data_IF_477711735250
#
_entry.id   IF_477711735250
#
_cell.length_a   1.000
_cell.length_b   1.000
_cell.length_c   1.000
_cell.angle_alpha   90.00
_cell.angle_beta   90.00
_cell.angle_gamma   90.00
#
_symmetry.space_group_name_H-M   'P 1'
#
loop_
_entity.id
_entity.type
_entity.pdbx_description
1 polymer ?
#
# COMPACT_ATOMS: atom_id res chain seq x y z
N UNK A 1 14.07 13.02 4.66
CA UNK A 1 12.69 12.21 5.28
C UNK A 1 11.37 13.60 5.82
N UNK A 2 11.76 13.75 6.99
CA UNK A 2 11.59 15.10 7.93
C UNK A 2 10.77 16.19 7.36
N UNK A 3 11.68 16.81 6.46
CA UNK A 3 11.07 18.11 5.56
C UNK A 3 10.09 17.54 4.91
N UNK A 4 10.08 16.56 3.91
CA UNK A 4 9.25 16.01 3.29
C UNK A 4 7.56 15.61 3.93
N UNK A 5 7.47 15.11 4.88
CA UNK A 5 6.21 15.23 6.33
C UNK A 5 5.89 16.39 6.67
N UNK A 6 6.86 17.67 6.93
CA UNK A 6 6.44 18.80 6.59
C UNK A 6 5.79 19.63 5.77
N UNK A 7 6.21 19.24 4.51
CA UNK A 7 5.62 19.90 3.64
C UNK A 7 4.22 19.17 3.30
N UNK A 8 4.47 17.67 3.26
CA UNK A 8 2.86 17.23 2.87
C UNK A 8 1.82 17.29 4.28
N UNK A 9 2.57 18.16 5.60
CA UNK A 9 1.50 18.54 6.33
C UNK A 9 1.05 19.34 5.74
N UNK A 10 1.82 20.45 5.69
CA UNK A 10 1.14 21.67 5.41
C UNK A 10 0.40 21.79 3.79
N UNK A 11 0.63 21.67 2.74
CA UNK A 11 -0.24 20.83 1.91
C UNK A 11 -1.40 20.34 2.37
N UNK A 12 -1.77 19.88 2.97
CA UNK A 12 -3.01 19.40 3.83
C UNK A 12 -3.36 17.54 2.42
N UNK A 13 -2.54 16.79 2.99
CA UNK A 13 -2.10 15.40 2.32
C UNK A 13 -3.80 14.67 3.74
N UNK A 14 -4.52 14.02 3.16
CA UNK A 14 -5.37 13.11 3.64
C UNK A 14 -4.96 11.67 4.08
N UNK A 15 -3.95 11.18 3.11
CA UNK A 15 -3.78 10.01 3.67
C UNK A 15 -2.61 9.48 2.54
N UNK A 16 -1.61 8.67 2.95
CA UNK A 16 -0.16 8.46 2.00
C UNK A 16 -0.11 6.84 2.51
N UNK A 17 0.59 6.19 1.38
CA UNK A 17 0.92 4.45 1.65
C UNK A 17 2.37 4.85 1.26
N UNK A 18 3.19 4.11 1.72
CA UNK A 18 4.57 3.75 1.38
C UNK A 18 5.09 2.93 0.52
N UNK A 19 5.97 3.56 -0.65
CA UNK A 19 6.36 3.18 -1.58
C UNK A 19 7.63 2.20 -1.10
N UNK A 20 9.00 1.71 -2.20
CA UNK A 20 9.71 1.22 -1.54
C UNK A 20 11.28 2.22 -1.01
N UNK A 21 11.24 3.59 -1.83
CA UNK A 21 12.36 4.49 -1.12
C UNK A 21 11.65 5.12 -0.08
N UNK A 22 10.70 4.98 0.98
CA UNK A 22 10.33 5.33 2.32
C UNK A 22 11.40 4.02 2.87
N UNK A 23 11.69 3.23 2.82
CA UNK A 23 12.87 2.31 3.38
C UNK A 23 14.28 2.74 3.35
N UNK A 24 14.46 3.51 2.50
CA UNK A 24 16.01 3.71 2.08
C UNK A 24 16.92 4.37 2.65
N UNK A 25 16.41 4.74 4.32
CA UNK A 25 17.11 5.12 5.66
C UNK A 25 16.62 4.48 6.31
N UNK A 26 15.72 3.01 6.42
CA UNK A 26 15.97 2.04 7.65
C UNK A 26 14.71 2.13 7.88
N UNK A 27 14.11 1.02 8.34
CA UNK A 27 12.47 0.75 9.02
C UNK A 27 12.47 2.12 10.45
N UNK A 28 13.27 1.47 11.31
CA UNK A 28 12.99 2.85 12.52
C UNK A 28 12.78 4.28 12.22
N UNK A 29 13.86 4.66 10.95
CA UNK A 29 13.54 6.14 10.55
C UNK A 29 12.20 6.18 9.76
N UNK A 30 11.66 5.39 9.32
CA UNK A 30 10.45 5.58 8.68
C UNK A 30 9.18 5.43 9.42
N UNK A 31 9.42 4.62 10.31
CA UNK A 31 8.25 4.58 11.62
C UNK A 31 8.11 5.70 12.50
N UNK A 32 9.33 6.16 12.74
CA UNK A 32 9.41 7.47 13.11
C UNK A 32 8.76 9.12 12.35
N UNK A 33 9.16 9.14 11.38
CA UNK A 33 8.65 10.10 9.96
C UNK A 33 7.06 9.97 10.14
N UNK A 34 6.73 8.53 10.11
CA UNK A 34 4.91 8.67 9.84
C UNK A 34 4.48 8.94 11.18
N UNK A 35 4.79 9.12 12.78
CA UNK A 35 4.67 9.85 13.52
C UNK A 35 4.32 11.15 13.22
N UNK A 36 5.30 11.91 12.42
CA UNK A 36 5.04 13.31 12.35
C UNK A 36 4.13 13.59 11.60
N UNK A 37 3.64 12.86 10.28
CA UNK A 37 2.33 13.18 9.92
C UNK A 37 1.10 13.38 10.38
N UNK A 38 0.24 14.39 9.58
CA UNK A 38 -0.89 14.61 10.33
C UNK A 38 -2.30 13.85 9.39
N UNK A 39 -1.56 12.99 8.91
CA UNK A 39 -2.39 11.93 7.95
C UNK A 39 -1.67 10.83 8.35
N UNK A 40 -3.08 9.79 8.06
CA UNK A 40 -2.50 8.21 8.55
C UNK A 40 -1.58 7.39 7.04
N UNK A 41 -0.80 6.75 7.24
CA UNK A 41 0.42 6.23 6.51
C UNK A 41 -0.84 4.94 6.57
N UNK A 42 -1.06 4.12 4.96
CA UNK A 42 -2.25 2.79 5.21
C UNK A 42 -1.48 2.15 4.66
N UNK A 43 -1.75 0.49 4.66
CA UNK A 43 -1.00 -0.40 3.63
C UNK A 43 -2.10 -1.73 4.40
N UNK A 44 -2.50 -2.47 3.52
CA UNK A 44 -3.45 -3.79 3.72
C UNK A 44 -2.40 -5.44 3.15
N UNK A 45 -1.40 -4.64 3.05
CA UNK A 45 -0.18 -5.78 3.15
C UNK A 45 1.57 -5.87 3.66
N UNK A 46 1.56 -4.60 4.11
CA UNK A 46 2.76 -4.39 5.05
C UNK A 46 2.72 -4.95 6.26
N UNK A 47 3.13 -5.76 7.00
CA UNK A 47 3.44 -6.48 7.85
C UNK A 47 4.47 -6.58 8.53
N UNK A 48 4.57 -7.12 10.75
CA UNK A 48 5.61 -7.65 10.76
C UNK A 48 5.11 -8.41 11.31
N UNK A 49 6.03 -10.04 11.66
CA UNK A 49 5.59 -11.00 11.82
C UNK A 49 4.29 -11.65 11.82
N UNK A 50 3.85 -11.03 10.51
CA UNK A 50 2.18 -11.31 9.83
C UNK A 50 0.95 -10.79 10.45
N UNK A 51 1.58 -9.54 11.38
CA UNK A 51 0.43 -8.29 11.95
C UNK A 51 0.62 -7.14 11.19
N UNK A 52 -0.51 -6.80 10.33
CA UNK A 52 0.14 -5.44 9.71
C UNK A 52 0.60 -4.37 10.29
N UNK A 53 0.96 -3.38 10.02
CA UNK A 53 2.04 -2.18 10.25
C UNK A 53 0.90 -1.09 10.78
N UNK A 54 0.35 -1.00 9.51
CA UNK A 54 -0.65 0.39 9.38
C UNK A 54 -2.26 -0.12 9.61
N UNK A 55 -3.25 0.94 9.40
CA UNK A 55 -4.29 0.39 9.25
C UNK A 55 -4.81 0.43 7.67
N UNK A 56 -5.26 -1.22 7.40
CA UNK A 56 -5.52 -1.20 5.71
C UNK A 56 -5.98 -0.81 4.99
N UNK A 57 -6.84 0.28 5.19
CA UNK A 57 -7.77 1.28 4.70
C UNK A 57 -8.48 2.65 5.80
N UNK A 58 -8.94 3.50 5.45
CA UNK A 58 -9.39 4.84 5.54
C UNK A 58 -10.63 5.15 4.94
N UNK A 59 -11.76 5.35 5.29
CA UNK A 59 -13.05 5.86 4.79
C UNK A 59 -12.71 7.60 5.49
N UNK A 60 -12.88 8.42 4.37
CA UNK A 60 -13.52 9.65 4.15
C UNK A 60 -14.81 9.65 3.49
N UNK A 61 -15.39 10.94 4.84
CA UNK A 61 -16.26 11.50 3.74
C UNK A 61 -16.27 12.61 3.08
N UNK A 62 -16.53 12.55 1.58
CA UNK A 62 -16.25 13.84 0.80
C UNK A 62 -17.94 13.84 0.16
N UNK A 63 -18.86 15.01 1.08
CA UNK A 63 -19.60 15.98 0.84
C UNK A 63 -21.20 15.05 0.79
N UNK A 64 -20.96 14.08 2.08
CA UNK A 64 -21.86 12.83 2.49
C UNK A 64 -21.67 11.52 1.99
N UNK A 65 -20.71 11.53 1.01
CA UNK A 65 -19.91 10.30 0.30
C UNK A 65 -19.15 9.58 0.64
N UNK A 66 -19.37 8.15 1.71
CA UNK A 66 -18.43 7.74 2.23
C UNK A 66 -17.51 7.32 1.00
N UNK A 67 -16.24 7.20 0.93
CA UNK A 67 -15.04 7.18 0.01
C UNK A 67 -14.06 6.47 0.76
N UNK A 68 -13.44 4.80 0.45
CA UNK A 68 -12.41 4.08 1.15
C UNK A 68 -11.24 4.20 0.41
N UNK A 69 -10.48 4.69 1.07
CA UNK A 69 -8.55 4.90 0.06
C UNK A 69 -8.00 2.95 1.00
N UNK A 70 -8.01 2.37 0.15
CA UNK A 70 -7.06 1.06 0.60
C UNK A 70 -5.41 1.42 0.42
N UNK A 71 -4.49 0.84 1.11
CA UNK A 71 -3.62 0.98 0.27
C UNK A 71 -2.60 -0.38 -0.09
N UNK A 72 -1.97 -0.32 -1.06
CA UNK A 72 -0.98 -1.73 -1.30
C UNK A 72 0.35 -1.48 -1.67
N UNK A 73 1.66 -1.61 -1.06
CA UNK A 73 2.76 -1.99 -1.64
C UNK A 73 3.85 -3.01 -2.14
N UNK A 74 4.30 -2.66 -2.84
CA UNK A 74 5.12 -4.19 -3.73
C UNK A 74 5.93 -4.78 -2.92
N UNK A 75 5.71 -5.94 -2.81
CA UNK A 75 6.91 -6.61 -2.24
C UNK A 75 8.05 -6.98 -2.89
N UNK A 76 8.10 -6.43 -3.90
CA UNK A 76 10.31 -6.18 -3.96
C UNK A 76 10.57 -4.85 -3.67
N UNK A 77 9.91 -4.04 -2.73
CA UNK A 77 10.34 -3.03 -1.59
C UNK A 77 11.78 -3.98 -1.02
N UNK A 78 11.75 -4.98 -0.23
CA UNK A 78 12.48 -5.42 0.38
C UNK A 78 13.79 -5.71 -0.56
N UNK A 79 13.88 -6.03 -1.78
CA UNK A 79 14.86 -6.15 -2.78
C UNK A 79 15.25 -4.84 -3.66
N UNK A 80 14.09 -4.08 -3.57
CA UNK A 80 14.84 -2.73 -4.27
C UNK A 80 15.04 -1.67 -3.37
N UNK A 81 15.10 -1.57 -2.23
CA UNK A 81 15.22 -1.04 -0.95
C UNK A 81 16.45 -1.98 -0.45
N UNK A 82 16.53 -1.75 0.77
CA UNK A 82 17.92 -2.64 1.74
C UNK A 82 16.99 -3.87 2.53
N UNK A 83 17.14 -4.89 1.75
CA UNK A 83 16.59 -6.01 2.76
C UNK A 83 16.79 -6.09 4.31
N UNK A 84 18.16 -6.02 4.37
CA UNK A 84 18.83 -5.35 6.10
C UNK A 84 17.53 -4.85 6.99
N UNK A 85 16.67 -4.00 6.27
CA UNK A 85 15.78 -3.13 7.11
C UNK A 85 14.91 -4.09 7.43
N UNK A 86 14.66 -5.07 6.99
CA UNK A 86 13.04 -5.57 7.30
C UNK A 86 13.95 -6.71 8.32
N UNK A 87 14.79 -7.17 7.99
CA UNK A 87 15.25 -8.53 9.57
C UNK A 87 15.43 -8.08 11.02
N UNK A 88 15.54 -9.01 11.30
CA UNK A 88 15.79 -8.87 12.79
C UNK A 88 17.51 -8.66 12.94
N UNK A 89 18.02 -8.97 14.14
CA UNK A 89 19.80 -9.18 14.17
C UNK A 89 20.13 -10.23 14.16
N UNK A 90 19.31 -11.26 13.94
CA UNK A 90 19.38 -12.67 13.72
C UNK A 90 19.68 -12.68 11.77
N UNK A 91 19.07 -12.49 11.28
CA UNK A 91 18.96 -12.04 9.79
C UNK A 91 17.62 -12.50 9.17
N UNK A 92 16.51 -12.36 10.22
CA UNK A 92 15.37 -13.35 10.13
C UNK A 92 14.51 -11.91 9.38
N UNK A 93 13.56 -12.15 8.12
CA UNK A 93 12.77 -11.40 7.83
C UNK A 93 11.92 -11.46 8.90
N UNK A 94 11.48 -10.29 9.61
CA UNK A 94 10.75 -9.86 10.69
C UNK A 94 9.27 -9.36 10.16
N UNK A 95 9.76 -8.19 8.75
CA UNK A 95 8.64 -7.09 7.76
C UNK A 95 8.71 -8.11 6.60
N UNK A 96 7.45 -7.38 5.74
CA UNK A 96 7.19 -8.39 4.45
C UNK A 96 5.94 -7.75 4.02
N UNK A 97 5.38 -8.10 2.73
CA UNK A 97 4.26 -7.41 2.30
C UNK A 97 3.66 -8.29 1.61
N UNK A 98 3.57 -9.75 2.58
CA UNK A 98 2.73 -10.80 1.85
C UNK A 98 2.86 -11.28 0.62
N UNK A 99 4.14 -11.69 0.45
CA UNK A 99 4.95 -11.88 -0.94
C UNK A 99 4.62 -13.55 -0.95
N UNK A 100 4.37 -14.18 -2.19
CA UNK A 100 4.23 -15.54 -2.35
C UNK A 100 4.53 -15.63 -3.80
N UNK A 101 4.27 -16.91 -4.73
CA UNK A 101 5.09 -17.24 -5.84
C UNK A 101 3.89 -16.48 -6.49
N UNK A 102 2.56 -16.59 -6.38
CA UNK A 102 1.07 -16.50 -6.95
C UNK A 102 0.41 -15.01 -6.74
N UNK A 103 1.21 -14.84 -5.78
CA UNK A 103 0.10 -12.91 -5.41
C UNK A 103 -0.78 -13.44 -4.00
N UNK A 104 -1.55 -14.89 -3.82
CA UNK A 104 -2.44 -14.75 -3.79
C UNK A 104 -2.60 -14.11 -2.08
N UNK A 105 -1.58 -13.90 -1.11
CA UNK A 105 -1.38 -13.66 -0.19
C UNK A 105 -1.90 -12.26 -0.20
N UNK A 106 -0.99 -11.59 -1.39
CA UNK A 106 -1.37 -9.53 -1.59
C UNK A 106 -2.96 -9.69 -1.98
N UNK A 107 -3.54 -10.62 -2.91
CA UNK A 107 -4.26 -10.44 -3.33
C UNK A 107 -5.98 -10.44 -2.19
N UNK A 108 -5.58 -11.55 -1.06
CA UNK A 108 -6.54 -11.82 0.04
C UNK A 108 -6.48 -10.67 1.25
N UNK A 109 -4.95 -10.00 1.30
CA UNK A 109 -4.90 -8.90 1.79
C UNK A 109 -5.77 -7.73 1.39
N UNK A 110 -5.81 -7.41 0.06
CA UNK A 110 -6.46 -6.24 -0.23
C UNK A 110 -7.79 -6.41 -0.48
N UNK A 111 -8.27 -7.57 -1.39
CA UNK A 111 -9.62 -8.09 -1.06
C UNK A 111 -10.45 -7.56 0.58
N UNK A 112 -9.61 -8.24 1.36
CA UNK A 112 -10.31 -8.38 2.85
C UNK A 112 -10.70 -7.01 3.40
N UNK A 113 -9.62 -5.92 2.89
CA UNK A 113 -9.55 -4.53 3.07
C UNK A 113 -11.02 -3.89 2.36
N UNK A 114 -10.85 -4.16 0.98
CA UNK A 114 -11.95 -3.97 0.00
C UNK A 114 -13.39 -4.24 1.14
N UNK A 115 -13.29 -5.47 1.47
CA UNK A 115 -14.60 -6.22 2.18
C UNK A 115 -15.32 -5.22 3.46
N UNK A 116 -14.08 -5.42 4.36
CA UNK A 116 -14.16 -4.06 5.27
C UNK A 116 -14.87 -3.38 5.23
N UNK A 117 -14.08 -2.24 4.23
CA UNK A 117 -14.59 -1.21 4.05
C UNK A 117 -16.16 -0.89 3.56
N UNK A 118 -16.30 -1.66 2.53
CA UNK A 118 -17.89 -2.01 1.99
C UNK A 118 -18.68 -2.45 2.47
N UNK A 119 -18.36 -3.24 3.80
CA UNK A 119 -19.10 -3.77 5.28
C UNK A 119 -19.55 -2.32 5.95
N UNK A 120 -18.37 -1.28 6.29
CA UNK A 120 -18.65 -0.12 6.99
C UNK A 120 -19.37 0.87 5.91
N UNK A 121 -20.26 0.65 4.64
CA UNK A 121 -20.55 2.04 4.26
C UNK A 121 -20.29 2.33 3.11
N UNK A 122 -18.64 1.91 2.79
CA UNK A 122 -18.33 2.80 1.32
C UNK A 122 -18.99 2.84 0.33
N UNK A 123 -19.28 4.12 -0.10
CA UNK A 123 -19.96 3.83 -1.71
C UNK A 123 -18.59 3.57 -2.76
N UNK A 124 -17.70 4.11 -2.37
CA UNK A 124 -16.55 3.78 -3.37
C UNK A 124 -15.26 3.19 -2.10
N UNK A 125 -14.68 2.37 -3.32
CA UNK A 125 -13.07 2.14 -2.91
C UNK A 125 -12.47 2.59 -3.97
N UNK A 126 -11.42 3.14 -3.62
CA UNK A 126 -10.43 3.55 -4.36
C UNK A 126 -8.82 2.92 -3.38
N UNK A 127 -8.11 1.96 -4.65
CA UNK A 127 -6.45 1.40 -4.03
C UNK A 127 -5.77 1.93 -4.42
N UNK A 128 -4.91 2.69 -3.47
CA UNK A 128 -3.31 3.54 -3.59
C UNK A 128 -2.42 2.87 -3.76
N UNK A 129 -2.06 2.35 -4.67
CA UNK A 129 -0.91 1.27 -4.80
C UNK A 129 0.43 2.10 -5.56
N UNK A 130 1.64 1.43 -5.11
CA UNK A 130 3.01 1.08 -5.48
C UNK A 130 3.57 0.20 -6.14
N UNK A 131 2.72 -0.14 -6.63
CA UNK A 131 2.95 -2.49 -7.12
C UNK A 131 3.88 -1.95 -8.72
N UNK A 132 3.06 -1.30 -9.77
CA UNK A 132 4.12 -0.89 -10.63
C UNK A 132 3.13 -1.74 -11.81
N UNK A 133 3.64 -1.79 -12.91
CA UNK A 133 3.28 -2.28 -14.20
C UNK A 133 3.86 -2.86 -15.01
N UNK A 134 5.28 -3.29 -14.76
CA UNK A 134 6.38 -3.61 -15.51
C UNK A 134 6.44 -5.34 -15.39
N UNK A 135 6.46 -6.10 -16.58
CA UNK A 135 6.77 -7.94 -16.05
C UNK A 135 7.43 -8.09 -14.86
N UNK A 136 7.99 -7.05 -14.47
CA UNK A 136 9.12 -7.93 -13.63
C UNK A 136 8.14 -7.96 -11.89
N UNK A 137 7.58 -7.09 -12.11
CA UNK A 137 6.79 -6.61 -10.85
C UNK A 137 5.99 -7.75 -10.38
N UNK A 138 5.35 -8.98 -11.43
CA UNK A 138 4.23 -9.58 -11.60
C UNK A 138 4.83 -10.95 -10.27
N UNK A 139 3.91 -11.42 -9.63
CA UNK A 139 2.41 -10.99 -9.92
C UNK A 139 1.61 -10.26 -9.28
N UNK A 140 2.31 -9.33 -8.84
CA UNK A 140 2.08 -7.95 -7.71
C UNK A 140 1.40 -6.57 -9.24
N UNK A 141 1.50 -6.78 -10.14
CA UNK A 141 1.09 -5.36 -11.08
C UNK A 141 -0.83 -4.83 -10.49
N UNK A 142 -0.58 -3.78 -10.93
CA UNK A 142 -2.41 -3.46 -10.11
C UNK A 142 -2.98 -4.10 -11.08
N UNK A 143 -2.89 -4.75 -12.43
CA UNK A 143 -3.56 -5.14 -13.26
C UNK A 143 -3.89 -6.89 -12.33
N UNK A 144 -2.65 -7.20 -12.25
CA UNK A 144 -2.80 -8.63 -11.42
C UNK A 144 -4.10 -8.46 -10.23
N UNK A 145 -3.44 -7.40 -9.40
CA UNK A 145 -4.67 -6.96 -7.89
C UNK A 145 -6.27 -7.15 -8.77
N UNK A 146 -6.33 -6.37 -9.64
CA UNK A 146 -7.57 -5.69 -9.82
C UNK A 146 -7.99 -7.20 -10.43
N UNK A 147 -7.38 -7.62 -11.25
CA UNK A 147 -7.98 -9.05 -11.84
C UNK A 147 -8.42 -10.23 -10.95
N UNK A 148 -7.98 -10.01 -9.75
CA UNK A 148 -8.08 -11.55 -8.44
C UNK A 148 -8.85 -10.87 -7.20
N UNK A 149 -9.60 -9.54 -7.53
CA UNK A 149 -10.16 -8.98 -6.64
C UNK A 149 -11.21 -8.34 -7.03
N UNK A 150 -12.50 -7.87 -6.14
CA UNK A 150 -13.45 -7.20 -6.61
C UNK A 150 -14.44 -6.50 -5.61
N UNK A 151 -14.90 -4.97 -6.30
CA UNK A 151 -15.18 -4.10 -5.74
C UNK A 151 -14.38 -3.45 -5.74
N UNK A 152 -13.42 -3.15 -6.14
CA UNK A 152 -12.50 -1.97 -6.46
C UNK A 152 -12.94 -0.93 -7.73
N UNK A 153 -13.24 0.64 -7.59
CA UNK A 153 -13.64 1.30 -7.91
C UNK A 153 -12.89 2.04 -9.03
N UNK A 154 -11.58 2.17 -8.68
CA UNK A 154 -10.58 2.69 -8.59
C UNK A 154 -9.44 2.27 -8.36
N UNK A 155 -8.07 2.38 -9.29
CA UNK A 155 -6.88 2.08 -8.80
C UNK A 155 -5.63 3.29 -9.28
N UNK A 156 -4.98 3.73 -8.06
CA UNK A 156 -3.72 4.54 -8.64
C UNK A 156 -2.51 4.21 -8.26
N UNK A 157 -2.23 4.16 -8.94
CA UNK A 157 -0.56 3.49 -9.48
C UNK A 157 0.69 4.17 -9.39
N UNK A 158 1.70 3.63 -8.80
CA UNK A 158 3.48 4.31 -8.70
C UNK A 158 3.95 3.40 -8.95
N UNK A 159 5.53 3.28 -8.80
CA UNK A 159 6.68 2.75 -9.15
C UNK A 159 6.99 2.97 -10.70
N UNK A 160 6.30 2.26 -11.23
CA UNK A 160 7.07 2.31 -12.67
C UNK A 160 7.24 3.74 -13.35
N UNK A 161 6.69 4.63 -12.47
CA UNK A 161 6.93 5.98 -12.97
C UNK A 161 6.78 6.13 -14.57
N UNK A 162 5.36 5.78 -14.85
CA UNK A 162 4.46 5.65 -16.27
C UNK A 162 3.02 6.73 -16.25
N UNK A 163 2.90 6.98 -17.12
CA UNK A 163 1.35 8.08 -17.04
C UNK A 163 0.81 7.30 -18.05
N UNK A 164 0.39 5.93 -17.34
CA UNK A 164 -0.67 4.63 -18.50
C UNK A 164 -1.99 4.90 -17.65
N UNK A 165 -3.06 4.78 -18.82
CA UNK A 165 -4.91 4.71 -17.98
C UNK A 165 -4.81 3.47 -18.72
N UNK A 166 -5.32 2.34 -18.53
CA UNK A 166 -5.90 1.58 -18.74
C UNK A 166 -7.18 0.98 -18.24
N UNK A 167 -8.04 0.37 -18.40
CA UNK A 167 -9.24 -0.46 -17.77
C UNK A 167 -9.09 -1.78 -18.12
N UNK A 168 -9.20 -2.23 -16.29
CA UNK A 168 -8.94 -3.98 -16.07
C UNK A 168 -10.78 -4.20 -15.63
N UNK A 169 -10.71 -5.25 -16.12
CA UNK A 169 -12.07 -5.97 -15.50
C UNK A 169 -11.61 -6.68 -14.58
N UNK A 170 -12.13 -6.84 -13.58
CA UNK A 170 -12.09 -7.79 -13.25
C UNK A 170 -12.82 -9.28 -13.13
N UNK A 171 -12.32 -10.75 -12.99
CA UNK A 171 -13.62 -11.40 -13.45
C UNK A 171 -14.77 -11.93 -12.97
#
# INVERSE_FOLDING_TARGET
GEAIIGLMNAVGYDVAIPGNHEFDYGMENFLELTKKANFPYISANFNKNGELVFQPYVIKDVEGVKVAFVGVTTPRTITSSTPKYFQDENGNFIYGFMEDETGEKLYAGVQSAVDAARAEGAAYVFVMGHVGNEDNCRPYTYADIITNTTGIDAFMDGHSHDTDKATVTNK
#
